data_IF_033956885697
#
_entry.id   IF_033956885697
#
_cell.length_a   1.000
_cell.length_b   1.000
_cell.length_c   1.000
_cell.angle_alpha   90.00
_cell.angle_beta   90.00
_cell.angle_gamma   90.00
#
_symmetry.space_group_name_H-M   'P 1'
#
loop_
_entity.id
_entity.type
_entity.pdbx_description
1 polymer ?
#
# COMPACT_ATOMS: atom_id res chain seq x y z
N UNK A 1 -54.23 -3.46 36.21
CA UNK A 1 -54.01 -2.68 35.00
C UNK A 1 -53.12 -3.29 33.76
N UNK A 2 -53.55 -2.81 32.92
CA UNK A 2 -52.52 -3.25 31.56
C UNK A 2 -51.67 -1.99 31.24
N UNK A 3 -50.13 -2.55 31.49
CA UNK A 3 -48.88 -1.44 31.59
C UNK A 3 -48.92 -1.18 29.55
N UNK A 4 -49.63 0.03 29.44
CA UNK A 4 -49.37 0.15 28.00
C UNK A 4 -48.39 1.03 27.87
N UNK A 5 -46.92 0.23 27.45
CA UNK A 5 -45.99 1.03 27.08
C UNK A 5 -45.62 1.26 26.11
N UNK A 6 -46.62 1.70 24.64
CA UNK A 6 -46.76 2.11 23.71
C UNK A 6 -46.88 4.03 24.14
N UNK A 7 -48.17 3.99 24.58
CA UNK A 7 -49.13 5.02 24.73
C UNK A 7 -47.89 6.08 25.97
N UNK A 8 -47.26 5.24 26.95
CA UNK A 8 -46.54 5.90 27.68
C UNK A 8 -45.00 6.57 26.65
N UNK A 9 -44.50 5.70 26.27
CA UNK A 9 -43.39 6.01 25.16
C UNK A 9 -43.84 6.57 24.35
N UNK A 10 -44.66 6.60 23.27
CA UNK A 10 -45.15 8.09 22.49
C UNK A 10 -45.24 9.60 23.41
N UNK A 11 -46.35 9.36 24.72
CA UNK A 11 -46.41 10.47 25.41
C UNK A 11 -45.35 11.18 25.94
N UNK A 12 -44.21 10.44 26.21
CA UNK A 12 -42.88 10.81 26.48
C UNK A 12 -41.39 11.23 25.50
N UNK A 13 -41.82 10.67 24.58
CA UNK A 13 -41.11 11.11 23.31
C UNK A 13 -41.40 12.18 22.37
N UNK A 14 -43.05 12.47 22.07
CA UNK A 14 -43.91 14.11 21.87
C UNK A 14 -43.51 14.91 23.29
N UNK A 15 -43.36 14.72 24.78
CA UNK A 15 -43.14 15.52 25.97
C UNK A 15 -41.63 16.47 25.45
N UNK A 16 -40.53 15.51 25.15
CA UNK A 16 -39.50 15.94 24.94
C UNK A 16 -38.81 16.46 23.61
N UNK A 17 -39.52 15.89 22.70
CA UNK A 17 -39.28 16.77 21.53
C UNK A 17 -40.09 18.28 21.71
N UNK A 18 -40.95 18.28 21.91
CA UNK A 18 -42.15 19.58 22.24
C UNK A 18 -41.33 20.57 23.02
N UNK A 19 -40.31 20.11 24.14
CA UNK A 19 -40.11 20.84 25.18
C UNK A 19 -38.53 21.28 24.99
N UNK A 20 -37.80 20.83 24.34
CA UNK A 20 -36.81 20.34 23.55
C UNK A 20 -35.74 19.93 24.93
N UNK A 21 -36.49 19.10 25.97
CA UNK A 21 -35.94 18.32 27.17
C UNK A 21 -34.38 18.23 27.00
N UNK A 22 -33.70 17.91 26.11
CA UNK A 22 -32.07 17.57 26.15
C UNK A 22 -31.21 18.69 26.04
N UNK A 23 -31.76 19.66 25.30
CA UNK A 23 -31.18 21.01 24.52
C UNK A 23 -30.31 21.57 25.86
N UNK A 24 -29.23 21.58 25.39
CA UNK A 24 -27.73 22.44 26.04
C UNK A 24 -27.75 23.37 25.77
N UNK A 25 -27.62 24.64 27.14
CA UNK A 25 -27.54 25.86 26.71
C UNK A 25 -25.91 26.42 26.71
N UNK A 26 -25.29 27.26 25.96
CA UNK A 26 -24.41 28.10 25.60
C UNK A 26 -24.20 29.05 27.44
N UNK A 27 -25.05 29.37 27.73
CA UNK A 27 -25.04 30.43 28.83
C UNK A 27 -25.38 29.96 30.30
N UNK A 28 -25.75 28.77 30.14
CA UNK A 28 -25.52 27.47 31.60
C UNK A 28 -24.69 27.74 32.44
N UNK A 29 -24.86 28.42 33.60
CA UNK A 29 -24.40 28.44 35.06
C UNK A 29 -23.72 26.71 35.86
N UNK A 30 -24.44 25.85 35.12
CA UNK A 30 -24.45 24.52 35.25
C UNK A 30 -23.02 23.74 35.12
N UNK A 31 -22.04 22.69 35.54
CA UNK A 31 -20.77 22.33 35.25
C UNK A 31 -21.35 21.63 33.97
N UNK A 32 -20.32 22.05 33.05
CA UNK A 32 -20.58 21.57 31.81
C UNK A 32 -20.50 20.07 31.19
N UNK A 33 -20.85 19.39 30.94
CA UNK A 33 -20.59 17.67 30.72
C UNK A 33 -20.89 17.39 29.01
N UNK A 34 -19.86 17.11 28.35
CA UNK A 34 -19.98 16.32 27.04
C UNK A 34 -19.85 14.87 26.68
N UNK A 35 -20.83 14.16 26.00
CA UNK A 35 -21.10 12.97 25.94
C UNK A 35 -20.71 12.97 24.41
N UNK A 36 -20.12 11.93 23.63
CA UNK A 36 -19.73 11.94 22.48
C UNK A 36 -20.00 10.81 22.30
N UNK A 37 -20.76 10.33 20.80
CA UNK A 37 -21.40 9.29 20.21
C UNK A 37 -20.54 9.17 18.63
N UNK A 38 -19.76 8.08 17.78
CA UNK A 38 -19.73 7.68 16.76
C UNK A 38 -21.39 7.94 15.86
N UNK A 39 -21.06 8.84 15.04
CA UNK A 39 -22.05 9.55 13.73
C UNK A 39 -22.05 7.91 13.39
N UNK A 40 -23.16 7.79 12.94
CA UNK A 40 -23.61 7.22 11.75
C UNK A 40 -23.57 7.29 10.56
N UNK A 41 -22.77 6.22 9.46
CA UNK A 41 -23.08 6.17 8.16
C UNK A 41 -24.29 6.08 7.58
N UNK A 42 -25.23 6.84 6.97
CA UNK A 42 -26.58 7.01 6.59
C UNK A 42 -26.59 6.32 5.41
N UNK A 43 -25.78 4.85 4.95
CA UNK A 43 -25.85 3.95 4.03
C UNK A 43 -27.06 2.69 3.76
N UNK A 44 -27.50 2.44 4.74
CA UNK A 44 -28.63 1.63 4.55
C UNK A 44 -30.13 2.29 4.98
N UNK A 45 -30.67 1.20 4.27
CA UNK A 45 -32.39 1.80 4.67
C UNK A 45 -32.95 1.82 6.04
N UNK A 46 -32.03 1.58 7.03
CA UNK A 46 -32.05 2.20 8.44
C UNK A 46 -31.06 1.27 9.73
N UNK A 47 -31.26 1.85 10.65
CA UNK A 47 -29.94 1.57 12.00
C UNK A 47 -30.33 -0.45 11.66
N UNK A 48 -28.78 -0.56 12.04
CA UNK A 48 -29.17 -2.10 12.94
C UNK A 48 -28.37 -2.24 14.16
N UNK A 49 -28.34 -2.72 14.50
CA UNK A 49 -28.45 -3.43 15.73
C UNK A 49 -27.04 -2.94 16.56
N UNK A 50 -26.05 -2.70 16.09
CA UNK A 50 -24.65 -2.20 16.25
C UNK A 50 -24.65 -0.74 16.57
N UNK A 51 -25.52 0.08 15.92
CA UNK A 51 -25.57 1.25 16.54
C UNK A 51 -26.37 1.31 17.51
N UNK A 52 -27.65 1.55 18.01
CA UNK A 52 -27.72 1.23 19.78
C UNK A 52 -26.57 0.64 20.65
N UNK A 53 -26.54 -0.22 20.16
CA UNK A 53 -25.27 -0.37 21.28
C UNK A 53 -24.48 -0.05 21.89
N UNK A 54 -23.85 0.82 20.88
CA UNK A 54 -23.08 2.32 21.56
C UNK A 54 -23.83 3.29 22.38
N UNK A 55 -24.89 3.58 21.65
CA UNK A 55 -25.60 4.90 22.09
C UNK A 55 -26.30 4.65 23.03
N UNK A 56 -26.82 3.21 23.88
CA UNK A 56 -27.54 3.30 24.66
C UNK A 56 -26.44 3.28 26.18
N UNK A 57 -25.27 2.90 25.66
CA UNK A 57 -24.31 3.06 27.43
C UNK A 57 -24.03 4.89 27.46
N UNK A 58 -23.79 5.40 26.26
CA UNK A 58 -23.72 6.76 26.21
C UNK A 58 -25.09 7.44 26.57
N UNK A 59 -26.12 7.21 26.20
CA UNK A 59 -27.15 7.70 26.74
C UNK A 59 -27.77 7.77 27.95
N UNK A 60 -27.65 6.45 28.95
CA UNK A 60 -27.50 6.12 30.60
C UNK A 60 -27.08 7.17 31.03
N UNK A 61 -25.40 7.25 30.57
CA UNK A 61 -24.67 7.96 31.18
C UNK A 61 -24.72 9.81 31.09
N UNK A 62 -25.29 10.18 29.48
CA UNK A 62 -25.68 11.33 29.76
C UNK A 62 -27.03 11.92 30.49
N UNK A 63 -28.06 10.81 31.11
CA UNK A 63 -29.12 10.94 31.71
C UNK A 63 -28.53 11.22 33.10
N UNK A 64 -27.98 10.25 32.91
CA UNK A 64 -27.19 10.27 34.37
C UNK A 64 -26.62 11.61 35.09
N UNK A 65 -26.07 12.39 34.30
CA UNK A 65 -25.04 13.44 34.63
C UNK A 65 -26.20 14.39 34.24
N UNK A 66 -27.44 14.95 33.53
CA UNK A 66 -28.59 15.54 33.83
C UNK A 66 -28.97 15.89 35.13
N UNK A 67 -29.49 14.16 35.75
CA UNK A 67 -29.89 14.41 36.67
C UNK A 67 -28.88 14.58 37.99
N UNK A 68 -27.32 14.69 37.87
CA UNK A 68 -26.44 14.80 38.68
C UNK A 68 -26.48 16.98 38.52
N UNK A 69 -27.11 17.84 38.35
CA UNK A 69 -27.47 18.56 37.58
C UNK A 69 -26.35 19.55 36.69
N UNK A 70 -25.57 18.47 35.90
CA UNK A 70 -25.03 18.99 34.44
C UNK A 70 -25.69 19.83 33.38
N UNK A 71 -25.13 20.53 32.85
CA UNK A 71 -25.26 21.01 31.52
C UNK A 71 -24.70 20.35 30.54
N UNK A 72 -25.44 19.15 29.87
CA UNK A 72 -24.73 18.30 29.12
C UNK A 72 -25.02 18.38 27.67
N UNK A 73 -24.15 18.49 26.56
CA UNK A 73 -24.12 18.21 25.20
C UNK A 73 -23.93 17.16 24.98
N UNK A 74 -24.94 16.18 24.18
CA UNK A 74 -24.70 14.80 23.58
C UNK A 74 -25.62 15.16 22.62
N UNK A 75 -24.34 15.36 21.39
CA UNK A 75 -24.99 15.46 20.18
C UNK A 75 -24.83 14.53 19.14
N UNK A 76 -26.27 14.86 18.20
CA UNK A 76 -26.12 13.53 17.07
C UNK A 76 -26.18 13.93 16.14
N UNK A 77 -25.48 13.17 14.74
CA UNK A 77 -25.45 13.42 13.50
C UNK A 77 -25.39 12.40 12.64
N UNK A 78 -24.83 12.52 11.55
CA UNK A 78 -24.96 11.92 10.70
C UNK A 78 -23.51 12.03 9.70
N UNK A 79 -22.83 10.94 9.44
CA UNK A 79 -21.26 10.98 8.42
C UNK A 79 -21.91 10.47 7.26
N UNK A 80 -22.38 11.96 6.33
CA UNK A 80 -22.88 11.88 5.02
C UNK A 80 -22.33 11.42 3.68
N UNK A 81 -21.14 11.35 3.89
CA UNK A 81 -20.10 11.47 2.55
C UNK A 81 -19.79 9.77 2.45
N UNK A 82 -20.06 9.18 1.88
CA UNK A 82 -19.47 7.32 1.85
C UNK A 82 -19.83 6.92 0.65
N UNK A 83 -18.79 5.80 0.22
CA UNK A 83 -19.34 5.30 -1.13
C UNK A 83 -20.60 4.02 -1.20
N UNK A 84 -21.08 3.77 0.01
CA UNK A 84 -22.62 3.31 -0.26
C UNK A 84 -23.52 4.72 -1.20
N UNK A 85 -23.81 5.43 -0.86
CA UNK A 85 -24.20 6.22 -1.48
C UNK A 85 -24.02 6.81 -3.27
N UNK A 86 -22.91 6.97 -3.43
CA UNK A 86 -22.11 7.24 -4.38
C UNK A 86 -22.39 6.11 -5.22
N UNK A 87 -22.34 4.98 -4.71
CA UNK A 87 -22.32 3.33 -5.55
C UNK A 87 -23.89 3.14 -6.16
N UNK A 88 -24.75 3.35 -4.99
CA UNK A 88 -25.87 3.66 -5.08
C UNK A 88 -26.72 4.71 -6.55
N UNK A 89 -26.22 6.11 -6.47
CA UNK A 89 -26.18 6.55 -7.10
C UNK A 89 -25.92 6.67 -8.81
N UNK A 90 -24.57 5.73 -8.95
CA UNK A 90 -23.87 5.38 -10.11
C UNK A 90 -25.04 4.13 -10.85
N UNK A 91 -25.24 3.51 -10.03
CA UNK A 91 -26.43 2.15 -10.24
C UNK A 91 -28.13 2.76 -10.89
N UNK A 92 -27.81 3.66 -10.18
CA UNK A 92 -30.24 4.02 -10.48
C UNK A 92 -29.85 5.45 -10.99
N UNK A 93 -28.96 6.22 -11.25
CA UNK A 93 -28.76 7.42 -11.97
C UNK A 93 -29.11 8.86 -11.12
N UNK A 94 -29.28 8.48 -9.60
CA UNK A 94 -30.18 9.82 -8.40
C UNK A 94 -28.48 9.69 -7.98
N UNK A 95 -29.03 11.34 -7.70
CA UNK A 95 -28.09 12.23 -7.26
C UNK A 95 -27.74 11.43 -5.57
N UNK A 96 -27.00 11.17 -5.18
CA UNK A 96 -26.21 10.53 -3.79
C UNK A 96 -27.36 11.78 -3.14
N UNK A 97 -27.16 12.62 -2.83
CA UNK A 97 -27.72 13.68 -1.77
C UNK A 97 -29.09 13.21 -1.64
N UNK A 98 -29.92 12.59 -2.47
CA UNK A 98 -31.58 12.35 -2.30
C UNK A 98 -31.49 11.12 -1.53
N UNK A 99 -30.58 10.10 -1.61
CA UNK A 99 -30.75 9.05 -0.89
C UNK A 99 -30.48 9.34 0.67
N UNK A 100 -29.11 9.78 0.56
CA UNK A 100 -28.72 10.54 1.80
C UNK A 100 -29.72 10.84 2.86
N UNK A 101 -30.05 11.61 2.09
CA UNK A 101 -31.72 12.62 3.04
C UNK A 101 -32.76 11.58 3.35
N UNK A 102 -33.30 10.47 2.35
CA UNK A 102 -34.39 9.87 2.72
C UNK A 102 -33.62 8.98 3.46
N UNK A 103 -32.61 8.29 3.67
CA UNK A 103 -31.90 7.50 5.04
C UNK A 103 -31.56 8.38 6.36
N UNK A 104 -31.46 9.29 6.18
CA UNK A 104 -31.31 10.14 7.65
C UNK A 104 -32.44 10.09 8.07
N UNK A 105 -33.52 10.35 7.08
CA UNK A 105 -35.15 10.81 7.94
C UNK A 105 -35.31 9.33 8.84
N UNK A 106 -35.37 8.49 7.91
CA UNK A 106 -35.38 7.04 8.33
C UNK A 106 -34.54 6.56 9.85
N UNK A 107 -32.96 7.13 9.62
CA UNK A 107 -32.43 6.83 11.09
C UNK A 107 -33.28 7.66 12.37
N UNK A 108 -33.21 9.05 11.86
CA UNK A 108 -33.87 10.24 12.80
C UNK A 108 -34.85 9.49 13.36
N UNK A 109 -35.86 9.00 12.67
CA UNK A 109 -37.02 8.51 13.02
C UNK A 109 -37.16 7.52 14.03
N UNK A 110 -35.92 6.29 13.93
CA UNK A 110 -35.75 5.42 14.51
C UNK A 110 -35.42 5.53 15.76
N UNK A 111 -34.34 6.57 15.91
CA UNK A 111 -33.18 6.88 17.03
C UNK A 111 -34.49 7.79 17.70
N UNK A 112 -34.78 8.34 17.46
CA UNK A 112 -35.97 9.00 17.85
C UNK A 112 -37.42 7.94 18.15
N UNK A 113 -37.67 7.11 18.27
CA UNK A 113 -38.17 6.09 18.39
C UNK A 113 -37.63 5.25 19.93
N UNK A 114 -36.76 4.57 19.71
CA UNK A 114 -35.91 4.09 21.05
C UNK A 114 -35.71 5.39 21.91
N UNK A 115 -35.90 6.41 21.87
CA UNK A 115 -36.04 7.40 22.88
C UNK A 115 -34.95 7.98 23.45
N UNK A 116 -33.86 7.95 22.84
CA UNK A 116 -32.52 8.70 22.72
C UNK A 116 -32.27 9.75 23.88
N UNK A 117 -31.40 10.67 24.61
CA UNK A 117 -31.61 11.53 24.83
C UNK A 117 -30.64 13.11 24.12
N UNK A 118 -30.63 12.68 22.83
CA UNK A 118 -29.71 13.75 21.89
C UNK A 118 -30.22 14.96 22.15
N UNK A 119 -28.86 15.83 22.16
CA UNK A 119 -30.03 17.23 21.86
C UNK A 119 -29.39 17.56 20.17
N UNK A 120 -31.12 17.41 19.70
CA UNK A 120 -31.28 17.81 17.95
C UNK A 120 -30.90 18.94 17.80
N UNK A 121 -30.78 19.59 18.33
CA UNK A 121 -30.44 21.69 18.20
C UNK A 121 -28.76 21.23 17.76
N UNK A 122 -28.14 20.47 18.28
CA UNK A 122 -26.56 20.47 17.72
C UNK A 122 -26.59 19.14 16.43
N UNK A 123 -27.86 19.07 15.72
CA UNK A 123 -27.25 18.08 14.89
C UNK A 123 -26.42 18.60 13.78
N UNK A 124 -25.76 17.52 13.81
CA UNK A 124 -24.61 17.35 12.39
C UNK A 124 -24.50 16.75 11.06
N UNK A 125 -24.51 17.18 10.21
CA UNK A 125 -24.64 16.15 9.13
C UNK A 125 -22.97 17.24 8.01
N UNK A 126 -22.06 16.10 7.92
CA UNK A 126 -20.37 16.45 7.26
C UNK A 126 -20.81 16.51 5.83
N UNK A 127 -22.18 16.44 5.31
CA UNK A 127 -22.34 16.74 3.88
C UNK A 127 -22.55 18.30 3.49
N UNK A 128 -22.86 19.04 4.88
CA UNK A 128 -23.51 19.82 4.73
C UNK A 128 -22.28 21.21 4.42
N UNK A 129 -22.34 22.21 3.67
CA UNK A 129 -21.45 23.44 3.68
C UNK A 129 -21.26 23.94 4.26
N UNK A 130 -21.97 24.10 5.46
CA UNK A 130 -21.72 24.52 6.76
C UNK A 130 -20.71 23.72 7.94
N UNK A 131 -20.83 22.69 7.43
CA UNK A 131 -19.65 21.73 8.03
C UNK A 131 -18.59 21.50 7.57
N UNK A 132 -18.59 20.89 6.47
CA UNK A 132 -17.46 20.87 5.62
C UNK A 132 -16.54 21.81 5.38
N UNK A 133 -17.30 23.39 5.51
CA UNK A 133 -16.11 24.55 5.09
C UNK A 133 -15.09 24.46 6.19
N UNK A 134 -15.27 23.92 7.53
CA UNK A 134 -14.34 23.89 8.12
C UNK A 134 -13.27 23.00 8.05
N UNK A 135 -13.18 22.18 7.48
CA UNK A 135 -12.76 20.61 7.17
C UNK A 135 -11.94 21.51 5.98
N UNK A 136 -12.08 21.90 4.75
CA UNK A 136 -11.52 23.32 4.04
C UNK A 136 -10.33 23.77 4.46
N UNK A 137 -11.15 24.53 5.54
CA UNK A 137 -10.38 26.30 6.16
C UNK A 137 -9.44 25.51 6.96
N UNK A 138 -9.42 23.94 7.80
CA UNK A 138 -8.36 23.53 8.68
C UNK A 138 -7.16 22.90 7.55
N UNK A 139 -7.45 22.22 6.07
CA UNK A 139 -6.90 22.08 5.11
C UNK A 139 -5.83 23.17 4.44
N UNK A 140 -6.32 24.08 4.63
CA UNK A 140 -5.61 25.26 3.92
C UNK A 140 -4.87 25.84 4.85
N UNK A 141 -5.17 25.82 6.32
CA UNK A 141 -4.19 26.15 7.56
C UNK A 141 -3.24 24.87 7.39
N UNK A 142 -3.01 23.78 7.30
CA UNK A 142 -2.31 23.00 7.18
C UNK A 142 -1.24 23.44 5.84
N UNK A 143 -2.02 23.52 4.91
CA UNK A 143 -0.87 24.01 3.52
C UNK A 143 -0.04 25.13 3.67
N UNK A 144 -0.83 26.19 4.60
CA UNK A 144 0.00 27.34 4.68
C UNK A 144 1.18 27.25 5.74
N UNK A 145 1.43 25.86 6.32
CA UNK A 145 1.99 25.55 7.66
C UNK A 145 3.01 24.80 7.04
N UNK A 146 4.38 25.05 7.54
CA UNK A 146 5.67 23.53 8.13
C UNK A 146 5.89 23.03 9.31
N UNK A 147 6.35 21.73 9.65
CA UNK A 147 6.50 21.91 10.87
C UNK A 147 8.00 22.16 11.65
N UNK A 148 7.94 23.28 12.51
CA UNK A 148 9.26 23.21 13.33
C UNK A 148 9.85 22.27 14.20
N UNK A 149 11.12 21.66 13.85
CA UNK A 149 10.86 20.79 15.20
C UNK A 149 11.99 21.12 15.79
N UNK A 150 12.59 22.60 16.09
CA UNK A 150 13.45 23.21 17.10
C UNK A 150 12.28 23.73 18.12
N UNK A 151 11.03 24.20 17.74
CA UNK A 151 9.81 24.25 18.36
C UNK A 151 8.96 23.61 19.11
N UNK A 152 9.11 22.51 18.49
CA UNK A 152 8.17 21.55 18.45
C UNK A 152 6.50 21.84 17.99
N UNK A 153 6.60 22.65 16.97
CA UNK A 153 5.28 23.21 16.97
C UNK A 153 5.03 23.28 15.07
N UNK A 154 3.86 23.44 14.48
CA UNK A 154 3.74 24.34 13.00
C UNK A 154 3.77 25.64 13.16
N UNK A 155 4.20 25.96 12.52
CA UNK A 155 4.34 27.71 12.14
C UNK A 155 4.22 27.59 10.55
N UNK A 156 3.49 29.05 10.48
CA UNK A 156 3.27 29.64 9.31
C UNK A 156 4.38 29.83 8.21
N UNK A 157 4.30 29.36 7.22
CA UNK A 157 5.25 29.12 5.84
C UNK A 157 5.79 30.00 5.36
N UNK A 158 5.45 31.44 5.51
CA UNK A 158 6.29 32.63 5.61
C UNK A 158 7.34 32.77 6.73
N UNK A 159 7.02 32.42 7.61
CA UNK A 159 8.48 32.24 8.24
C UNK A 159 9.79 31.06 7.82
N UNK A 160 9.31 30.25 7.52
CA UNK A 160 10.08 29.42 6.86
C UNK A 160 10.81 29.77 5.54
N UNK A 161 9.85 30.82 4.54
CA UNK A 161 10.66 31.78 3.44
C UNK A 161 11.63 32.53 3.79
N UNK A 162 11.15 33.02 4.91
CA UNK A 162 12.40 34.18 5.65
C UNK A 162 13.66 33.55 5.88
N UNK A 163 13.41 32.40 6.55
CA UNK A 163 14.79 31.75 6.86
C UNK A 163 15.19 31.23 5.48
N UNK A 164 14.69 30.80 4.76
CA UNK A 164 15.25 30.40 3.23
C UNK A 164 16.11 31.66 2.51
N UNK A 165 15.61 32.94 2.52
CA UNK A 165 15.98 34.39 1.90
C UNK A 165 17.09 34.97 2.87
N UNK A 166 17.74 34.61 4.28
CA UNK A 166 18.32 34.38 4.94
C UNK A 166 20.01 33.85 4.73
N UNK A 167 19.47 32.63 5.12
CA UNK A 167 19.98 31.19 5.69
C UNK A 167 20.31 30.53 4.56
N UNK A 168 19.22 30.66 3.45
CA UNK A 168 19.11 28.87 2.94
C UNK A 168 18.39 27.48 3.96
N UNK A 169 18.60 26.59 3.12
CA UNK A 169 17.92 25.17 3.85
C UNK A 169 19.07 24.60 5.10
N UNK A 170 20.54 24.63 4.91
CA UNK A 170 21.20 23.59 5.16
C UNK A 170 20.89 23.71 6.87
N UNK A 171 20.99 24.59 7.37
CA UNK A 171 20.44 24.34 8.92
C UNK A 171 18.84 23.91 9.33
N UNK A 172 18.02 24.06 8.58
CA UNK A 172 16.75 23.93 9.05
C UNK A 172 16.58 22.85 9.66
N UNK A 173 15.69 22.38 10.75
CA UNK A 173 15.33 21.47 11.38
C UNK A 173 13.84 21.09 11.08
N UNK A 174 13.24 20.48 10.45
CA UNK A 174 12.19 20.48 9.88
C UNK A 174 11.46 19.04 9.51
N UNK A 175 10.16 18.80 10.16
CA UNK A 175 9.62 17.65 8.99
C UNK A 175 9.31 17.75 7.89
N UNK A 176 9.84 17.28 6.61
CA UNK A 176 9.62 17.18 5.51
C UNK A 176 9.84 16.04 4.85
N UNK A 177 10.27 16.20 3.47
CA UNK A 177 10.64 14.72 2.52
C UNK A 177 12.20 14.92 2.76
N UNK A 178 12.48 13.46 2.97
CA UNK A 178 13.34 12.86 3.03
C UNK A 178 14.80 13.65 2.10
N UNK A 179 14.47 13.05 0.45
CA UNK A 179 15.08 13.91 -0.86
C UNK A 179 14.87 15.72 -1.12
N UNK A 180 15.60 16.40 -0.21
CA UNK A 180 15.77 17.77 -0.58
C UNK A 180 16.94 18.27 -0.67
N UNK A 181 16.79 18.71 -2.06
CA UNK A 181 18.35 19.71 -2.21
C UNK A 181 18.80 20.53 -1.23
N UNK A 182 19.78 20.42 -0.98
CA UNK A 182 20.35 21.54 -0.02
C UNK A 182 21.24 23.39 -1.31
N UNK A 183 20.40 24.15 -0.91
CA UNK A 183 20.26 25.73 -1.39
C UNK A 183 20.65 26.45 -0.20
N UNK A 184 21.80 27.44 -1.14
CA UNK A 184 22.15 29.14 -0.46
C UNK A 184 21.12 30.00 -0.50
N UNK A 185 20.88 31.23 0.38
CA UNK A 185 20.25 32.01 0.14
C UNK A 185 20.09 32.99 -1.01
N UNK A 186 21.23 32.78 -1.85
CA UNK A 186 21.18 33.48 -2.40
C UNK A 186 20.91 32.57 -4.49
N UNK A 187 20.99 31.44 -4.19
CA UNK A 187 20.12 30.52 -4.74
C UNK A 187 18.77 30.14 -4.97
N UNK A 188 18.40 29.95 -3.75
CA UNK A 188 17.23 30.38 -3.32
C UNK A 188 16.30 31.78 -3.87
N UNK A 189 16.95 33.16 -4.03
CA UNK A 189 16.60 34.15 -4.23
C UNK A 189 16.58 34.23 -5.92
N UNK A 190 17.35 33.15 -6.80
CA UNK A 190 17.55 32.66 -7.83
C UNK A 190 16.77 32.02 -8.76
N UNK A 191 15.67 31.11 -7.66
CA UNK A 191 15.09 30.11 -7.95
C UNK A 191 13.69 30.73 -8.84
N UNK A 192 12.86 29.97 -10.14
CA UNK A 192 12.00 30.57 -10.48
C UNK A 192 10.58 30.07 -9.07
N UNK A 193 9.99 31.22 -9.58
CA UNK A 193 8.85 30.84 -8.70
C UNK A 193 8.29 29.42 -8.47
N UNK A 194 7.97 28.90 -9.51
CA UNK A 194 7.35 27.04 -9.86
C UNK A 194 8.77 26.69 -8.77
N UNK A 195 9.84 26.64 -9.05
CA UNK A 195 10.57 25.99 -8.17
C UNK A 195 10.56 26.00 -6.87
N UNK A 196 10.40 27.36 -6.22
CA UNK A 196 10.36 27.66 -4.90
C UNK A 196 9.20 26.99 -4.18
N UNK A 197 7.91 26.90 -5.01
CA UNK A 197 6.32 26.22 -4.51
C UNK A 197 6.89 25.13 -4.31
N UNK A 198 7.88 24.47 -5.32
CA UNK A 198 7.71 22.77 -5.37
C UNK A 198 8.64 22.48 -4.36
N UNK A 199 9.55 23.31 -3.92
CA UNK A 199 10.87 22.85 -2.70
C UNK A 199 9.67 23.33 -1.26
N UNK A 200 8.52 24.26 -1.01
CA UNK A 200 7.88 24.75 -0.37
C UNK A 200 6.71 23.47 -0.11
N UNK A 201 6.32 23.26 -0.79
CA UNK A 201 5.68 21.53 -1.18
C UNK A 201 6.19 20.45 -0.52
N UNK A 202 7.34 20.36 -0.42
CA UNK A 202 8.29 19.27 0.21
C UNK A 202 7.83 19.63 1.92
N UNK A 203 7.69 20.99 2.54
CA UNK A 203 8.32 21.43 4.11
C UNK A 203 6.63 21.19 4.50
N UNK A 204 5.68 21.75 3.56
CA UNK A 204 4.33 21.72 3.68
C UNK A 204 3.49 20.68 5.06
N UNK A 205 2.84 20.70 5.85
CA UNK A 205 1.86 20.09 6.31
C UNK A 205 0.80 19.23 5.40
N UNK A 206 0.57 19.76 4.36
CA UNK A 206 -0.34 19.12 3.79
C UNK A 206 0.50 19.69 1.83
N UNK A 207 0.56 18.17 1.24
CA UNK A 207 1.69 17.98 -0.33
C UNK A 207 1.10 17.43 -1.02
N UNK A 208 1.31 17.62 -2.26
CA UNK A 208 0.52 16.34 -3.35
C UNK A 208 1.88 15.20 -3.40
N UNK A 209 1.57 13.95 -3.35
CA UNK A 209 2.27 12.80 -3.32
C UNK A 209 2.18 11.83 -4.31
N UNK A 210 3.12 11.09 -5.16
CA UNK A 210 2.69 10.28 -6.19
C UNK A 210 2.54 8.48 -5.28
N UNK A 211 1.37 7.92 -4.26
CA UNK A 211 1.38 6.89 -3.96
C UNK A 211 0.54 5.65 -4.17
N UNK A 212 0.96 4.73 -4.01
CA UNK A 212 0.43 3.43 -4.24
C UNK A 212 -1.39 3.37 -3.46
N UNK A 213 -2.30 3.31 -4.68
CA UNK A 213 -3.46 3.14 -4.20
C UNK A 213 -4.37 1.54 -4.56
N UNK A 214 -5.15 1.45 -3.74
CA UNK A 214 -5.79 0.08 -4.50
C UNK A 214 -6.88 0.69 -4.79
N UNK A 215 -6.85 0.41 -6.40
CA UNK A 215 -7.79 0.75 -7.28
C UNK A 215 -8.73 -0.20 -7.61
N UNK A 216 -10.06 0.32 -7.71
CA UNK A 216 -11.29 -0.72 -8.01
C UNK A 216 -11.81 0.07 -9.09
N UNK A 217 -11.66 -0.43 -10.55
CA UNK A 217 -12.06 -0.01 -11.55
C UNK A 217 -13.52 -0.19 -11.81
N UNK A 218 -13.99 -1.19 -11.47
CA UNK A 218 -15.60 -1.35 -11.45
C UNK A 218 -16.74 -0.55 -10.33
N UNK A 219 -16.02 -0.23 -9.01
CA UNK A 219 -16.78 0.74 -8.33
C UNK A 219 -15.78 2.22 -8.57
N UNK A 220 -15.13 2.35 -9.56
CA UNK A 220 -14.47 3.65 -10.01
C UNK A 220 -13.89 4.27 -8.66
N UNK A 221 -13.29 3.78 -7.90
CA UNK A 221 -12.56 4.62 -6.65
C UNK A 221 -11.29 3.62 -6.03
N UNK A 222 -10.88 4.72 -5.08
CA UNK A 222 -9.81 4.18 -4.27
C UNK A 222 -10.63 3.63 -3.29
N UNK A 223 -10.03 2.32 -2.36
CA UNK A 223 -10.17 1.50 -1.43
C UNK A 223 -9.18 1.62 -0.66
N UNK A 224 -9.58 1.34 1.19
CA UNK A 224 -8.67 0.96 2.03
C UNK A 224 -8.49 -0.13 2.58
N UNK A 225 -7.47 -0.38 2.76
CA UNK A 225 -6.72 -1.86 3.14
C UNK A 225 -8.07 -2.89 3.53
N UNK A 226 -8.63 -2.30 4.61
CA UNK A 226 -9.78 -3.01 5.43
C UNK A 226 -11.00 -3.47 4.12
N UNK A 227 -11.19 -2.57 3.08
CA UNK A 227 -12.46 -3.06 2.51
C UNK A 227 -11.93 -4.26 1.00
N UNK A 228 -10.74 -4.60 1.34
CA UNK A 228 -10.13 -5.50 0.66
C UNK A 228 -9.59 -6.97 0.90
N UNK A 229 -10.79 -8.36 0.42
CA UNK A 229 -10.67 -9.00 1.13
C UNK A 229 -9.93 -10.59 -0.29
N UNK A 230 -8.85 -11.22 -0.06
CA UNK A 230 -8.36 -11.89 -1.47
C UNK A 230 -8.21 -11.14 -2.19
N UNK A 231 -7.94 -9.83 -2.05
CA UNK A 231 -7.56 -9.14 -3.71
C UNK A 231 -8.85 -8.20 -4.20
N UNK A 232 -10.10 -8.37 -3.85
CA UNK A 232 -11.29 -8.26 -4.17
C UNK A 232 -11.86 -7.21 -2.99
N UNK A 233 -12.66 -6.26 -3.81
CA UNK A 233 -13.25 -5.47 -3.10
C UNK A 233 -14.35 -6.25 -1.90
N UNK A 234 -14.28 -6.08 -0.66
CA UNK A 234 -15.56 -6.22 -0.11
C UNK A 234 -16.50 -6.17 -0.55
N UNK A 235 -17.53 -5.14 -0.90
CA UNK A 235 -18.84 -4.64 -2.03
C UNK A 235 -18.47 -5.16 -3.61
N UNK A 236 -19.61 -6.20 -3.62
CA UNK A 236 -19.50 -6.69 -5.23
C UNK A 236 -18.43 -7.56 -5.30
N UNK A 237 -17.72 -7.79 -4.70
CA UNK A 237 -16.31 -9.23 -4.95
C UNK A 237 -15.14 -8.69 -6.48
N UNK A 238 -15.23 -7.16 -6.98
CA UNK A 238 -14.57 -6.49 -8.20
C UNK A 238 -13.00 -6.48 -7.36
N UNK A 239 -11.95 -7.43 -8.49
CA UNK A 239 -10.81 -7.25 -8.84
C UNK A 239 -10.02 -5.96 -8.30
N UNK A 240 -9.52 -5.71 -7.59
CA UNK A 240 -8.82 -4.45 -6.82
C UNK A 240 -7.65 -4.33 -8.04
N UNK A 241 -6.75 -3.40 -8.04
CA UNK A 241 -5.39 -3.34 -9.19
C UNK A 241 -4.55 -1.95 -8.07
N UNK A 242 -3.53 -2.25 -7.63
CA UNK A 242 -2.30 -1.51 -7.52
C UNK A 242 -2.40 -0.11 -8.62
N UNK A 243 -2.06 0.92 -8.40
CA UNK A 243 -2.27 1.90 -9.20
C UNK A 243 -1.48 3.18 -8.58
N UNK A 244 -0.49 3.92 -9.13
CA UNK A 244 0.42 4.95 -8.89
C UNK A 244 -1.12 6.17 -8.76
N UNK A 245 -1.55 6.78 -8.12
CA UNK A 245 -2.10 8.11 -8.51
C UNK A 245 -1.88 8.99 -7.53
N UNK A 246 -1.59 10.27 -7.79
CA UNK A 246 -1.67 11.74 -7.41
C UNK A 246 -2.34 11.94 -6.08
N UNK A 247 -2.40 11.91 -4.77
CA UNK A 247 -3.06 12.32 -4.32
C UNK A 247 -2.42 13.18 -3.00
N UNK A 248 -3.56 14.05 -1.94
CA UNK A 248 -3.63 14.82 -1.16
C UNK A 248 -3.07 14.26 0.47
N UNK A 249 -2.02 14.39 0.25
CA UNK A 249 -1.39 13.58 2.23
C UNK A 249 -0.63 14.49 2.97
N UNK A 250 -1.38 14.38 4.44
CA UNK A 250 -1.24 14.97 5.57
C UNK A 250 0.39 14.48 6.00
N UNK A 251 1.27 15.25 6.50
CA UNK A 251 2.60 15.12 7.18
C UNK A 251 2.18 14.99 8.95
N UNK A 252 1.23 13.56 9.26
CA UNK A 252 0.70 13.10 10.23
C UNK A 252 1.91 12.85 10.99
N UNK A 253 3.15 12.34 10.45
CA UNK A 253 4.66 11.76 11.24
C UNK A 253 4.57 12.87 12.25
N UNK A 254 4.77 14.59 11.27
CA UNK A 254 5.16 15.09 12.46
C UNK A 254 4.64 14.86 13.80
N UNK A 255 3.75 14.19 13.98
CA UNK A 255 2.80 14.41 15.14
C UNK A 255 2.68 13.19 16.21
N UNK A 256 3.53 12.35 15.54
CA UNK A 256 3.58 11.12 16.14
C UNK A 256 4.18 10.67 17.68
N UNK A 257 5.19 11.33 17.49
CA UNK A 257 5.69 11.50 19.01
C UNK A 257 4.80 11.97 19.87
N UNK A 258 3.96 13.29 19.33
CA UNK A 258 3.41 14.39 20.42
C UNK A 258 2.21 13.46 21.06
N UNK A 259 2.07 12.59 19.83
CA UNK A 259 0.32 11.98 20.43
C UNK A 259 0.88 10.41 21.12
N UNK A 260 1.69 10.16 21.08
CA UNK A 260 2.49 9.10 21.84
C UNK A 260 2.84 9.51 23.58
N UNK A 261 3.37 10.90 23.51
CA UNK A 261 3.53 11.63 24.50
C UNK A 261 2.02 11.82 25.57
N UNK A 262 1.21 12.21 24.67
CA UNK A 262 -0.44 12.81 24.30
C UNK A 262 -0.95 11.36 25.45
N UNK A 263 -0.55 10.44 25.30
CA UNK A 263 -1.24 8.84 26.40
C UNK A 263 -1.46 9.24 27.67
N UNK A 264 0.08 9.68 28.09
CA UNK A 264 0.41 9.33 29.78
C UNK A 264 -0.69 10.61 30.59
N UNK A 265 -0.73 11.69 30.09
CA UNK A 265 -2.12 12.73 30.19
C UNK A 265 -3.08 12.05 30.62
N UNK A 266 -4.08 11.69 29.27
CA UNK A 266 -5.17 10.91 29.36
C UNK A 266 -5.41 10.14 30.30
N UNK A 267 -7.17 10.36 30.66
CA UNK A 267 -7.60 9.13 31.92
C UNK A 267 -8.41 7.97 31.00
N UNK A 268 -7.46 7.47 30.46
CA UNK A 268 -7.93 5.92 29.21
C UNK A 268 -7.46 4.61 29.54
N UNK A 269 -8.18 3.49 29.56
CA UNK A 269 -8.04 2.32 29.80
C UNK A 269 -6.69 1.92 29.10
N UNK A 270 -5.77 0.92 30.15
CA UNK A 270 -4.28 0.69 29.65
C UNK A 270 -4.75 -0.27 28.03
N UNK A 271 -5.74 -1.29 28.18
CA UNK A 271 -5.58 -1.94 26.87
C UNK A 271 -5.67 -0.64 25.43
N UNK A 272 -6.56 0.04 25.80
CA UNK A 272 -6.73 1.21 24.85
C UNK A 272 -5.42 2.46 24.22
N UNK A 273 -4.27 2.54 25.59
CA UNK A 273 -3.14 3.23 25.55
C UNK A 273 -2.15 2.13 24.82
N UNK A 274 -2.46 1.05 25.56
CA UNK A 274 -1.53 0.16 24.28
C UNK A 274 -1.54 -0.55 23.06
N UNK A 275 -2.86 0.01 22.43
CA UNK A 275 -3.59 -0.66 21.28
C UNK A 275 -3.09 1.23 20.38
N UNK A 276 -3.49 2.42 21.17
CA UNK A 276 -2.93 3.28 20.25
C UNK A 276 -1.30 3.52 19.83
N UNK A 277 -0.79 2.67 21.13
CA UNK A 277 0.92 2.73 21.16
C UNK A 277 1.29 1.99 20.35
N UNK A 278 1.04 0.94 19.79
CA UNK A 278 1.25 -0.05 18.80
C UNK A 278 0.45 0.56 17.63
N UNK A 279 -0.43 1.49 17.25
CA UNK A 279 -0.79 1.73 16.24
C UNK A 279 0.17 2.51 15.70
N UNK A 280 0.47 3.84 16.29
CA UNK A 280 1.91 4.74 16.04
C UNK A 280 2.97 4.06 15.38
N UNK A 281 3.25 2.94 16.41
CA UNK A 281 4.52 1.88 16.09
C UNK A 281 5.74 2.67 15.97
N UNK A 282 6.09 3.31 17.27
CA UNK A 282 7.18 3.87 17.33
C UNK A 282 8.28 3.13 17.52
N UNK A 283 9.25 2.60 16.41
CA UNK A 283 10.27 2.06 15.93
C UNK A 283 11.82 2.47 16.25
N UNK A 284 12.79 2.02 16.84
CA UNK A 284 14.30 2.50 16.79
C UNK A 284 15.41 1.26 15.88
N UNK A 285 15.67 1.50 14.91
CA UNK A 285 16.82 0.56 14.73
C UNK A 285 17.80 1.51 13.71
N UNK A 286 18.45 0.84 12.57
CA UNK A 286 19.53 1.67 11.84
C UNK A 286 19.07 0.90 10.03
N UNK A 287 19.35 1.94 9.23
CA UNK A 287 19.51 1.78 7.79
C UNK A 287 20.75 1.48 7.73
N UNK A 288 20.65 0.31 6.74
CA UNK A 288 21.66 -0.19 6.18
C UNK A 288 22.03 -0.46 4.70
N UNK A 289 22.92 0.52 4.11
CA UNK A 289 23.21 0.68 2.46
C UNK A 289 24.06 -0.86 2.14
N UNK A 290 23.04 -1.55 1.22
CA UNK A 290 23.86 -2.24 0.49
C UNK A 290 24.54 -2.86 -0.94
N UNK A 291 25.44 -2.25 -1.20
CA UNK A 291 25.61 -2.15 -2.95
C UNK A 291 25.34 -3.52 -3.44
N UNK A 292 25.05 -3.26 -4.70
CA UNK A 292 24.32 -3.97 -5.78
C UNK A 292 25.64 -4.64 -6.47
N UNK A 293 26.12 -5.11 -6.82
CA UNK A 293 27.37 -5.75 -7.50
C UNK A 293 27.10 -6.11 -9.15
N UNK A 294 27.21 -4.39 -9.83
CA UNK A 294 26.79 -4.55 -11.25
C UNK A 294 27.30 -5.36 -12.07
N UNK A 295 28.47 -6.18 -11.91
CA UNK A 295 29.25 -6.97 -12.43
C UNK A 295 28.65 -8.09 -13.16
N UNK A 296 27.71 -8.09 -12.10
CA UNK A 296 26.33 -9.59 -12.76
C UNK A 296 25.38 -8.88 -13.53
N UNK A 297 25.31 -7.49 -13.63
CA UNK A 297 23.81 -6.72 -14.25
C UNK A 297 24.41 -7.19 -15.80
N UNK A 298 23.53 -7.89 -16.51
CA UNK A 298 23.64 -8.12 -17.90
C UNK A 298 22.51 -6.81 -18.78
N UNK A 299 23.60 -5.98 -19.79
CA UNK A 299 22.69 -5.16 -20.42
C UNK A 299 21.27 -5.62 -21.02
N UNK A 300 20.10 -5.61 -20.29
CA UNK A 300 19.09 -6.02 -21.17
C UNK A 300 18.52 -5.31 -22.29
N UNK A 301 18.67 -6.16 -23.54
CA UNK A 301 17.96 -6.28 -24.60
C UNK A 301 16.84 -6.91 -24.25
N UNK A 302 16.10 -6.09 -24.64
CA UNK A 302 14.27 -6.03 -24.17
C UNK A 302 13.74 -7.18 -25.13
N UNK A 303 13.60 -8.12 -24.22
CA UNK A 303 12.61 -9.41 -24.88
C UNK A 303 11.29 -9.53 -24.39
N UNK A 304 10.61 -8.62 -24.18
CA UNK A 304 9.05 -8.88 -23.83
C UNK A 304 8.47 -10.26 -23.94
N UNK A 305 8.33 -11.68 -23.18
CA UNK A 305 7.55 -12.69 -23.40
C UNK A 305 6.29 -12.10 -22.69
N UNK A 306 5.64 -12.51 -23.74
CA UNK A 306 4.00 -11.90 -23.04
C UNK A 306 3.52 -12.87 -22.23
N UNK A 307 2.39 -13.02 -21.39
CA UNK A 307 1.67 -13.66 -20.44
C UNK A 307 1.22 -14.92 -21.04
N UNK A 308 1.00 -15.04 -22.34
CA UNK A 308 0.56 -16.28 -23.31
C UNK A 308 1.88 -16.92 -23.65
N UNK A 309 2.90 -16.59 -23.61
CA UNK A 309 4.20 -17.46 -24.11
C UNK A 309 4.69 -18.16 -22.13
N UNK A 310 4.33 -17.61 -21.03
CA UNK A 310 4.66 -17.96 -20.10
C UNK A 310 3.74 -19.01 -19.79
N UNK A 311 2.41 -19.18 -19.94
CA UNK A 311 1.54 -20.79 -20.11
C UNK A 311 1.75 -21.32 -21.08
N UNK A 312 1.83 -21.28 -22.30
CA UNK A 312 2.46 -21.90 -22.89
C UNK A 312 3.81 -22.78 -22.92
N UNK A 313 4.79 -22.27 -21.84
CA UNK A 313 6.10 -22.88 -21.59
C UNK A 313 5.90 -23.58 -20.24
N UNK A 314 4.88 -22.92 -19.48
CA UNK A 314 4.39 -24.08 -18.45
C UNK A 314 3.18 -25.51 -18.98
N UNK A 315 2.57 -25.46 -19.62
CA UNK A 315 1.90 -26.49 -20.95
C UNK A 315 3.52 -27.78 -21.50
N UNK A 316 4.55 -26.96 -22.22
CA UNK A 316 5.27 -27.80 -22.51
C UNK A 316 6.15 -28.60 -21.51
N UNK A 317 6.23 -27.63 -20.19
CA UNK A 317 6.89 -28.36 -19.32
C UNK A 317 6.41 -29.38 -18.68
N UNK A 318 4.77 -29.17 -18.54
CA UNK A 318 4.38 -30.19 -18.36
C UNK A 318 3.59 -31.72 -19.03
N UNK A 319 3.31 -31.12 -20.27
CA UNK A 319 3.79 -32.79 -21.35
C UNK A 319 4.74 -32.60 -21.93
N UNK A 320 6.04 -33.87 -21.20
CA UNK A 320 6.96 -33.86 -21.82
C UNK A 320 6.75 -35.41 -23.10
N UNK A 321 7.07 -35.73 -24.16
CA UNK A 321 7.41 -36.89 -25.20
C UNK A 321 7.35 -37.89 -24.14
N UNK A 322 7.36 -38.86 -24.43
CA UNK A 322 7.82 -40.32 -23.97
C UNK A 322 9.72 -40.61 -23.58
N UNK A 323 9.76 -39.97 -24.77
CA UNK A 323 11.67 -40.38 -24.52
C UNK A 323 12.64 -39.20 -24.20
N UNK A 324 11.91 -37.71 -23.77
CA UNK A 324 11.81 -36.70 -23.06
C UNK A 324 11.99 -37.03 -21.42
N UNK A 325 10.70 -37.74 -21.38
CA UNK A 325 10.36 -37.98 -19.89
C UNK A 325 11.64 -39.29 -19.40
N UNK A 326 11.79 -40.28 -19.98
CA UNK A 326 13.14 -41.27 -19.68
C UNK A 326 14.24 -40.41 -19.62
N UNK A 327 14.60 -39.64 -20.50
CA UNK A 327 15.71 -39.06 -20.33
C UNK A 327 15.91 -37.97 -19.52
N UNK A 328 15.01 -36.98 -19.11
CA UNK A 328 14.51 -36.60 -18.05
C UNK A 328 14.49 -36.95 -16.67
N UNK A 329 14.18 -38.26 -16.35
CA UNK A 329 14.68 -39.05 -15.35
C UNK A 329 15.91 -39.57 -14.47
N UNK A 330 16.77 -39.75 -16.08
CA UNK A 330 17.81 -39.85 -15.96
C UNK A 330 18.76 -38.47 -15.26
N UNK A 331 18.46 -37.37 -16.02
CA UNK A 331 19.43 -36.22 -16.19
C UNK A 331 18.81 -35.63 -14.48
N UNK A 332 17.60 -35.59 -14.01
CA UNK A 332 17.01 -34.98 -12.78
C UNK A 332 17.67 -35.27 -11.36
N UNK A 333 18.01 -36.87 -11.06
CA UNK A 333 18.95 -36.92 -10.08
C UNK A 333 20.38 -37.00 -9.75
N UNK A 334 20.81 -36.25 -10.27
CA UNK A 334 22.32 -35.68 -10.42
C UNK A 334 22.77 -34.99 -9.13
N UNK A 335 23.24 -35.40 -8.16
CA UNK A 335 23.77 -34.34 -6.73
C UNK A 335 24.76 -33.50 -7.37
N UNK A 336 25.17 -32.68 -6.91
CA UNK A 336 26.21 -31.86 -6.60
C UNK A 336 26.45 -30.90 -7.96
N UNK A 337 27.44 -30.37 -8.18
CA UNK A 337 27.77 -29.03 -9.19
C UNK A 337 26.52 -28.96 -10.57
N UNK A 338 26.19 -30.13 -11.18
CA UNK A 338 25.62 -30.81 -12.24
C UNK A 338 24.45 -30.77 -12.19
N UNK A 339 23.73 -29.90 -12.18
CA UNK A 339 21.99 -29.37 -12.42
C UNK A 339 21.99 -29.03 -13.12
N UNK A 340 20.44 -29.81 -14.31
CA UNK A 340 20.25 -30.08 -15.39
C UNK A 340 18.75 -29.63 -15.18
N UNK A 341 18.26 -28.58 -15.99
CA UNK A 341 16.97 -27.71 -16.00
C UNK A 341 16.17 -28.17 -17.42
N UNK A 342 14.77 -28.69 -17.55
CA UNK A 342 13.94 -28.80 -18.60
C UNK A 342 13.46 -27.74 -19.07
N UNK A 343 12.95 -27.26 -20.17
CA UNK A 343 12.06 -26.98 -21.49
C UNK A 343 12.82 -25.33 -20.38
N UNK A 344 14.05 -24.85 -20.86
CA UNK A 344 14.94 -23.25 -20.60
C UNK A 344 14.94 -22.33 -21.18
N UNK A 345 14.83 -21.37 -20.98
CA UNK A 345 14.71 -20.34 -22.43
C UNK A 345 16.48 -20.12 -22.19
N UNK A 346 17.24 -19.98 -23.18
CA UNK A 346 18.34 -19.16 -23.49
C UNK A 346 17.78 -18.24 -24.84
N UNK A 347 18.31 -16.77 -24.52
CA UNK A 347 17.77 -15.54 -25.60
C UNK A 347 16.38 -16.23 -25.84
N UNK A 348 15.78 -16.06 -27.35
CA UNK A 348 14.47 -16.06 -27.54
C UNK A 348 13.87 -17.95 -28.19
N UNK A 349 15.20 -18.77 -27.70
CA UNK A 349 15.06 -20.08 -28.19
C UNK A 349 14.93 -20.67 -26.77
N UNK A 350 13.38 -21.51 -26.60
CA UNK A 350 13.11 -22.56 -25.37
C UNK A 350 14.19 -23.85 -26.12
N UNK A 351 15.24 -24.13 -24.97
CA UNK A 351 16.23 -24.95 -25.05
C UNK A 351 15.20 -26.48 -24.19
N UNK A 352 15.40 -27.54 -24.48
CA UNK A 352 14.78 -29.06 -24.22
C UNK A 352 15.62 -29.32 -22.79
N UNK A 353 16.70 -29.26 -22.48
CA UNK A 353 17.93 -29.10 -21.38
C UNK A 353 18.97 -28.42 -20.88
N UNK A 354 19.30 -27.92 -20.12
CA UNK A 354 20.54 -27.05 -20.23
C UNK A 354 20.78 -27.41 -18.29
N UNK A 355 22.34 -27.19 -18.53
CA UNK A 355 23.57 -27.74 -17.50
C UNK A 355 24.19 -25.92 -17.67
N UNK A 356 23.65 -24.78 -16.77
CA UNK A 356 24.22 -23.85 -16.84
C UNK A 356 25.59 -23.63 -15.95
N UNK A 357 25.57 -24.35 -14.88
CA UNK A 357 27.16 -24.45 -14.45
C UNK A 357 28.19 -25.34 -15.46
N UNK A 358 28.54 -26.16 -16.35
CA UNK A 358 29.08 -26.34 -17.16
C UNK A 358 28.41 -25.96 -19.01
N UNK A 359 27.92 -25.21 -18.94
CA UNK A 359 27.58 -24.74 -20.63
C UNK A 359 27.34 -25.66 -21.21
N UNK A 360 26.39 -26.58 -21.05
CA UNK A 360 25.99 -27.67 -21.98
C UNK A 360 24.14 -27.65 -22.20
N UNK A 361 24.13 -27.77 -23.59
CA UNK A 361 22.33 -27.63 -23.83
C UNK A 361 22.15 -28.94 -24.62
N UNK A 362 21.49 -29.44 -24.35
CA UNK A 362 20.87 -31.21 -24.97
C UNK A 362 19.64 -31.04 -25.40
N UNK A 363 19.55 -31.03 -27.00
CA UNK A 363 18.33 -30.67 -27.83
C UNK A 363 18.33 -32.47 -28.21
N UNK A 364 16.59 -32.55 -28.49
CA UNK A 364 16.47 -33.92 -29.72
C UNK A 364 16.30 -33.01 -30.77
N UNK A 365 17.15 -33.59 -31.61
CA UNK A 365 17.16 -33.45 -33.12
C UNK A 365 15.67 -33.28 -34.10
N UNK A 366 15.89 -32.63 -35.35
CA UNK A 366 14.72 -32.43 -36.14
C UNK A 366 13.69 -31.49 -36.01
N UNK A 367 14.58 -30.24 -35.74
CA UNK A 367 14.08 -29.03 -35.58
C UNK A 367 14.29 -28.26 -36.66
N UNK A 368 13.08 -27.08 -37.09
CA UNK A 368 13.34 -26.76 -39.00
C UNK A 368 14.96 -25.69 -38.63
N UNK A 369 15.31 -25.37 -37.28
CA UNK A 369 16.08 -24.18 -37.21
C UNK A 369 17.46 -24.48 -36.32
N UNK A 370 17.69 -26.21 -36.28
CA UNK A 370 18.95 -26.49 -35.89
C UNK A 370 20.08 -25.35 -36.08
N UNK A 371 20.64 -25.43 -37.34
CA UNK A 371 21.95 -24.80 -37.27
C UNK A 371 22.05 -23.49 -36.84
N UNK A 372 20.55 -22.73 -37.02
CA UNK A 372 20.70 -21.29 -36.74
C UNK A 372 20.68 -21.38 -34.95
N UNK A 373 19.96 -22.20 -34.31
CA UNK A 373 20.14 -22.45 -32.68
C UNK A 373 21.51 -22.94 -32.52
N UNK A 374 22.34 -24.02 -33.18
CA UNK A 374 23.17 -24.17 -32.91
C UNK A 374 24.73 -23.03 -33.01
N UNK A 375 24.19 -22.27 -34.04
CA UNK A 375 24.95 -20.77 -34.06
C UNK A 375 24.98 -19.96 -32.93
N UNK A 376 23.89 -19.20 -32.62
CA UNK A 376 23.09 -18.95 -31.74
C UNK A 376 23.61 -19.19 -30.01
N UNK A 377 23.86 -20.49 -29.82
CA UNK A 377 23.92 -20.99 -28.58
C UNK A 377 25.56 -21.27 -28.33
N UNK A 378 26.49 -21.39 -29.17
CA UNK A 378 27.46 -21.51 -29.53
C UNK A 378 28.57 -19.76 -29.51
N UNK A 379 27.92 -18.54 -29.89
CA UNK A 379 28.02 -17.55 -29.80
C UNK A 379 28.02 -17.23 -27.89
N UNK A 380 26.87 -17.74 -27.03
CA UNK A 380 26.26 -17.26 -26.05
C UNK A 380 27.11 -18.55 -25.03
N UNK A 381 28.18 -19.09 -25.65
CA UNK A 381 29.14 -19.97 -24.98
C UNK A 381 28.70 -21.42 -24.49
N UNK A 382 27.79 -21.84 -25.12
CA UNK A 382 27.13 -23.21 -24.78
C UNK A 382 27.69 -24.48 -25.84
N UNK A 383 27.97 -25.42 -25.50
CA UNK A 383 28.47 -26.42 -26.43
C UNK A 383 26.91 -26.95 -26.16
N UNK A 384 26.64 -27.24 -27.26
CA UNK A 384 24.87 -28.07 -27.86
C UNK A 384 25.28 -29.43 -28.35
N UNK A 385 24.79 -30.36 -27.15
CA UNK A 385 24.77 -31.66 -27.76
C UNK A 385 22.71 -32.15 -28.43
N UNK A 386 22.81 -32.93 -29.10
CA UNK A 386 21.76 -33.00 -29.97
C UNK A 386 21.40 -35.04 -29.75
N UNK A 387 20.16 -35.31 -29.75
CA UNK A 387 20.06 -36.54 -29.22
C UNK A 387 18.78 -36.98 -30.14
N UNK A 388 18.87 -38.07 -30.77
CA UNK A 388 17.62 -38.67 -30.88
C UNK A 388 16.36 -39.73 -30.67
N UNK A 389 15.16 -39.41 -30.87
CA UNK A 389 14.24 -39.85 -29.73
C UNK A 389 14.29 -41.54 -30.16
N UNK A 390 15.09 -42.29 -31.28
CA UNK A 390 15.54 -43.54 -31.39
C UNK A 390 16.70 -43.99 -30.25
N UNK A 391 17.92 -43.14 -30.21
CA UNK A 391 18.84 -43.32 -29.46
C UNK A 391 18.25 -43.58 -27.59
N UNK A 392 17.49 -42.02 -27.62
CA UNK A 392 17.14 -42.56 -25.87
C UNK A 392 16.19 -43.65 -25.51
N UNK A 393 14.98 -44.26 -26.85
CA UNK A 393 14.33 -45.80 -26.43
C UNK A 393 15.12 -46.73 -27.06
N UNK A 394 16.12 -46.37 -27.81
CA UNK A 394 16.88 -47.74 -27.17
C UNK A 394 18.21 -48.00 -26.30
N UNK A 395 18.55 -47.20 -26.11
CA UNK A 395 19.65 -46.79 -24.76
C UNK A 395 19.86 -45.73 -24.40
N UNK A 396 19.13 -45.32 -23.60
CA UNK A 396 19.51 -43.99 -22.66
C UNK A 396 20.82 -43.98 -21.51
N UNK A 397 21.36 -45.46 -21.58
CA UNK A 397 22.18 -45.12 -20.34
C UNK A 397 24.05 -44.54 -21.48
N UNK A 398 23.66 -45.18 -22.52
CA UNK A 398 24.87 -44.57 -23.83
C UNK A 398 24.03 -42.72 -24.11
N UNK A 399 23.50 -42.50 -24.20
CA UNK A 399 22.79 -41.06 -24.25
C UNK A 399 23.69 -40.47 -22.90
N UNK A 400 23.53 -41.00 -21.98
CA UNK A 400 23.57 -40.40 -20.28
C UNK A 400 25.34 -40.32 -20.42
N UNK A 401 26.01 -41.02 -21.06
CA UNK A 401 27.80 -41.17 -21.17
C UNK A 401 27.91 -40.67 -22.48
N UNK A 402 27.38 -40.50 -23.46
CA UNK A 402 27.60 -38.97 -24.24
C UNK A 402 27.66 -37.58 -23.76
N UNK A 403 26.67 -37.12 -22.78
CA UNK A 403 26.30 -36.18 -22.61
C UNK A 403 27.09 -36.39 -21.09
N UNK A 404 27.85 -36.87 -20.52
CA UNK A 404 28.67 -37.26 -19.18
C UNK A 404 30.38 -37.12 -19.75
N UNK A 405 30.71 -37.30 -21.07
CA UNK A 405 32.10 -37.61 -21.67
C UNK A 405 31.33 -35.75 -22.35
N UNK A 406 30.45 -34.96 -22.72
CA UNK A 406 30.92 -33.72 -22.97
C UNK A 406 30.94 -32.52 -21.98
N UNK A 407 30.39 -32.81 -20.79
CA UNK A 407 30.56 -32.57 -19.33
C UNK A 407 32.02 -32.49 -19.03
N UNK A 408 32.59 -34.08 -19.15
CA UNK A 408 34.48 -33.96 -18.92
C UNK A 408 35.02 -32.78 -20.05
N UNK A 409 34.64 -32.95 -20.98
CA UNK A 409 35.85 -32.44 -22.00
C UNK A 409 35.20 -30.88 -22.44
N UNK A 410 33.89 -30.45 -21.22
CA UNK A 410 33.94 -28.82 -21.46
C UNK A 410 34.99 -28.09 -20.78
N UNK A 411 35.74 -27.26 -21.71
CA UNK A 411 36.62 -26.61 -21.60
C UNK A 411 36.25 -25.62 -20.89
N UNK A 412 36.80 -25.32 -19.93
CA UNK A 412 36.53 -24.12 -19.05
C UNK A 412 37.00 -22.96 -19.50
N UNK A 413 36.62 -22.03 -20.36
CA UNK A 413 36.82 -21.31 -21.17
C UNK A 413 36.95 -20.18 -20.53
N UNK A 414 38.13 -19.35 -20.32
CA UNK A 414 38.50 -18.14 -19.70
C UNK A 414 37.85 -17.41 -19.74
N UNK A 415 36.97 -16.36 -18.93
CA UNK A 415 36.04 -15.53 -19.29
C UNK A 415 37.03 -14.58 -20.35
N UNK A 416 37.17 -14.35 -21.20
CA UNK A 416 37.93 -13.33 -22.16
C UNK A 416 37.17 -12.29 -21.57
N UNK A 417 38.32 -11.70 -20.72
CA UNK A 417 38.47 -9.92 -20.27
C UNK A 417 38.11 -8.93 -21.76
N UNK A 418 36.60 -8.53 -21.99
CA UNK A 418 36.40 -7.84 -23.07
C UNK A 418 36.93 -6.54 -22.40
N UNK A 419 38.01 -5.66 -22.99
CA UNK A 419 38.59 -4.56 -22.92
C UNK A 419 37.53 -3.76 -22.32
N UNK A 420 37.88 -3.23 -21.69
CA UNK A 420 37.12 -1.90 -20.47
C UNK A 420 36.62 -0.66 -21.66
N UNK A 421 35.51 -0.72 -22.23
CA UNK A 421 34.74 0.88 -22.33
C UNK A 421 34.78 0.82 -21.45
N UNK A 422 34.72 2.51 -20.69
CA UNK A 422 34.37 3.11 -19.44
C UNK A 422 33.08 3.56 -20.05
N UNK A 423 32.39 2.69 -19.58
CA UNK A 423 30.75 3.12 -19.11
C UNK A 423 30.97 3.00 -17.85
N UNK A 424 30.39 4.41 -17.28
CA UNK A 424 29.90 4.79 -15.93
C UNK A 424 29.26 4.05 -15.50
N UNK A 425 29.95 3.36 -14.16
CA UNK A 425 29.07 2.02 -13.62
C UNK A 425 28.17 3.30 -12.76
N UNK A 426 26.72 2.43 -12.76
CA UNK A 426 25.67 2.60 -12.23
C UNK A 426 25.94 2.43 -11.01
N UNK A 427 26.58 2.44 -10.18
CA UNK A 427 26.12 1.95 -8.37
C UNK A 427 24.66 1.62 -8.48
N UNK A 428 24.33 0.87 -7.56
CA UNK A 428 22.95 0.44 -7.65
C UNK A 428 23.42 0.00 -6.12
N UNK A 429 22.16 0.89 -5.05
CA UNK A 429 22.22 0.47 -3.57
C UNK A 429 20.86 -0.04 -3.00
N UNK A 430 20.91 -0.53 -2.16
CA UNK A 430 19.66 -0.89 -1.91
C UNK A 430 19.65 -0.30 -0.09
N UNK A 431 18.63 0.19 0.29
CA UNK A 431 18.61 0.78 1.75
C UNK A 431 17.57 0.18 2.46
N UNK A 432 18.27 -0.95 3.55
CA UNK A 432 17.10 -1.44 4.25
C UNK A 432 16.63 -1.42 5.55
N UNK A 433 15.68 -0.50 6.28
CA UNK A 433 15.58 -0.42 8.11
C UNK A 433 15.82 -1.78 8.46
N UNK A 434 16.72 -1.96 10.00
CA UNK A 434 16.57 -2.88 10.45
C UNK A 434 16.45 -2.65 11.93
N UNK A 435 15.74 -3.29 12.69
CA UNK A 435 15.22 -2.96 14.27
C UNK A 435 16.37 -3.78 15.29
N UNK A 436 16.88 -4.56 14.26
CA UNK A 436 18.25 -5.98 14.88
C UNK A 436 19.71 -5.60 13.97
N UNK A 437 20.45 -4.48 13.99
CA UNK A 437 21.44 -4.18 13.35
C UNK A 437 22.74 -4.97 13.87
N UNK A 438 22.86 -6.02 15.06
CA UNK A 438 23.30 -6.85 15.46
C UNK A 438 23.80 -8.08 14.65
N UNK A 439 22.26 -8.29 13.99
CA UNK A 439 22.27 -9.54 13.00
C UNK A 439 22.79 -9.16 11.53
N UNK A 440 23.57 -8.12 11.17
CA UNK A 440 23.75 -7.58 10.03
C UNK A 440 24.71 -8.98 9.45
N UNK A 441 25.78 -9.57 10.00
CA UNK A 441 26.61 -10.47 9.95
C UNK A 441 26.51 -11.55 9.19
N UNK A 442 24.71 -12.13 9.96
CA UNK A 442 24.04 -13.60 9.02
C UNK A 442 23.41 -12.64 8.19
N UNK A 443 23.48 -12.27 7.66
CA UNK A 443 22.73 -11.67 6.01
C UNK A 443 23.41 -12.47 4.88
N UNK A 444 22.38 -13.69 4.26
CA UNK A 444 23.15 -14.57 3.50
C UNK A 444 22.30 -14.08 2.15
N UNK A 445 20.95 -13.85 2.10
CA UNK A 445 20.58 -13.48 0.78
C UNK A 445 19.76 -12.47 1.24
N UNK A 446 18.60 -11.26 0.53
CA UNK A 446 18.03 -10.23 0.32
C UNK A 446 17.40 -10.74 -0.39
N UNK A 447 15.84 -10.17 -0.32
CA UNK A 447 14.75 -10.21 -1.28
C UNK A 447 14.06 -9.33 -1.35
N UNK A 448 13.53 -8.90 -2.79
CA UNK A 448 12.68 -7.61 -3.05
C UNK A 448 11.75 -7.88 -3.05
N UNK A 449 10.68 -7.01 -2.91
CA UNK A 449 9.17 -7.36 -3.48
C UNK A 449 9.43 -6.82 -4.92
N UNK A 450 8.50 -8.33 -5.73
CA UNK A 450 8.49 -7.96 -6.64
C UNK A 450 8.26 -6.27 -7.36
N UNK A 451 7.83 -5.42 -6.66
CA UNK A 451 7.01 -4.24 -7.87
C UNK A 451 8.80 -3.14 -7.22
N UNK A 452 9.38 -3.49 -6.87
CA UNK A 452 10.81 -2.71 -6.39
C UNK A 452 11.64 -2.47 -7.77
N UNK A 453 11.60 -1.24 -7.94
CA UNK A 453 12.04 -0.51 -9.49
C UNK A 453 13.71 -1.15 -9.61
N UNK A 454 14.77 -1.84 -8.83
CA UNK A 454 15.69 -2.38 -9.03
C UNK A 454 15.08 -3.99 -10.00
N UNK A 455 13.99 -4.76 -9.76
CA UNK A 455 13.39 -5.90 -9.83
C UNK A 455 13.99 -5.92 -11.23
N UNK A 456 12.97 -4.98 -12.18
CA UNK A 456 13.46 -4.98 -13.88
C UNK A 456 14.56 -4.53 -14.03
N UNK A 457 15.38 -4.16 -13.44
CA UNK A 457 16.89 -3.76 -13.42
C UNK A 457 18.05 -4.87 -13.47
N UNK A 458 17.41 -5.70 -12.47
CA UNK A 458 18.62 -6.76 -11.74
C UNK A 458 18.09 -8.22 -11.97
N UNK A 459 16.56 -8.33 -12.77
CA UNK A 459 16.00 -9.65 -13.25
C UNK A 459 16.78 -9.88 -14.36
N UNK A 460 17.27 -11.24 -14.50
CA UNK A 460 17.62 -11.68 -15.85
C UNK A 460 16.26 -12.32 -16.99
N UNK A 461 16.53 -12.11 -18.19
CA UNK A 461 15.66 -12.60 -19.15
C UNK A 461 15.05 -13.33 -19.24
N UNK A 462 15.42 -14.62 -18.61
CA UNK A 462 14.38 -15.85 -17.95
C UNK A 462 13.95 -16.10 -17.11
N UNK A 463 13.65 -14.69 -16.07
CA UNK A 463 13.22 -14.42 -14.57
C UNK A 463 12.25 -13.34 -14.68
N UNK A 464 11.87 -12.77 -16.12
CA UNK A 464 11.08 -11.69 -15.98
C UNK A 464 9.83 -12.23 -16.31
#
# INVERSE_FOLDING_TARGET
>A
MHYNFKEIEEKWQNHWAKNQTFKASNDSEKPKYYVLDMFPYPSGAGLHVGHPLGYIASDIYARYKRHKGFNVLHPQGYDSFGLPAEQYAIQTGQHPAKTTEENIKTYRRQLDQIGFSFDWSREVRTSNPEYYKWTQWIFTQLFDSWYNKDSDKAEDISSLISIFKKDGNLKINAEADDEIEVFTADEWKAFEKVKQEQILLKYRLTFLSDTEVNWCPALGTVLANDEIINGVSERGGHPVVRKKMTQWSMRISAYAQRLLDGLESIDWPQPLKDSQTNWIGRSQGAMVTFKVDSSTLTENTEVKLSYKALEEIKEVRLNLSKSESVLWNKLKGKKGAIKFRKKYTIGSFLVDYVCLSKNIIVEFSGKEDEKVRTAYFNEEGFNVLYVTNEEVEKNVDEVISKINNAIQFSIEIPKTTKESISTKQTEYEISVFTTRPDTIFGVSFMTLAPEHELVSKITTAGHK
#
